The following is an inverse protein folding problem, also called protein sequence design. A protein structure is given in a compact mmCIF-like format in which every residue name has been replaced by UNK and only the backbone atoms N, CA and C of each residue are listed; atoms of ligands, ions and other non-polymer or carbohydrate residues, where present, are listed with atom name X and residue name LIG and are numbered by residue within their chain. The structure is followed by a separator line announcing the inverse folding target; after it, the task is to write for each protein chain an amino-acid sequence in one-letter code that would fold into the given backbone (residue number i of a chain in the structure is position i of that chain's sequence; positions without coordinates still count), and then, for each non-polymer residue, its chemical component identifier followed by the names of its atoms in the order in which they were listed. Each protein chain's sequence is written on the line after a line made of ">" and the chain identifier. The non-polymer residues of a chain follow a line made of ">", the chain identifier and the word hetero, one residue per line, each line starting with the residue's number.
data_IF_773020016625
#
_entry.id   IF_773020016625
#
_cell.length_a   1.000
_cell.length_b   1.000
_cell.length_c   1.000
_cell.angle_alpha   90.00
_cell.angle_beta   90.00
_cell.angle_gamma   90.00
#
_symmetry.space_group_name_H-M   'P 1'
#
loop_
_entity.id
_entity.type
_entity.pdbx_description
1 polymer ?
#
# COMPACT_ATOMS: atom_id res chain seq x y z
N UNK A 1 -13.94 25.52 -20.32
CA UNK A 1 -12.54 26.57 -20.33
C UNK A 1 -11.42 25.78 -20.46
N UNK A 2 -10.19 26.00 -21.99
CA UNK A 2 -9.31 24.55 -21.97
C UNK A 2 -8.37 25.65 -21.08
N UNK A 3 -7.37 25.18 -20.11
CA UNK A 3 -6.50 25.60 -19.07
C UNK A 3 -5.25 25.58 -20.88
N UNK A 4 -4.69 26.74 -20.63
CA UNK A 4 -3.18 26.92 -21.45
C UNK A 4 -2.65 26.31 -21.48
N UNK A 5 -1.10 25.90 -22.15
CA UNK A 5 -0.43 24.90 -22.13
C UNK A 5 0.86 24.91 -20.97
N UNK A 6 0.62 26.50 -20.47
CA UNK A 6 1.49 26.85 -19.60
C UNK A 6 1.11 26.84 -18.00
N UNK A 7 -0.38 26.53 -18.44
CA UNK A 7 -1.20 26.30 -16.89
C UNK A 7 -0.87 25.23 -16.65
N UNK A 8 -1.27 24.07 -17.28
CA UNK A 8 -0.99 22.67 -16.98
C UNK A 8 0.16 22.54 -16.80
N UNK A 9 1.56 23.05 -17.16
CA UNK A 9 2.71 22.40 -16.81
C UNK A 9 2.46 23.09 -15.17
N UNK A 10 2.15 24.01 -14.91
CA UNK A 10 2.41 24.94 -13.66
C UNK A 10 1.57 24.04 -12.78
N UNK A 11 0.32 23.37 -12.79
CA UNK A 11 -0.57 21.93 -12.27
C UNK A 11 0.46 21.07 -11.82
N UNK A 12 1.20 20.76 -12.92
CA UNK A 12 2.09 19.42 -12.84
C UNK A 12 3.23 19.86 -11.67
N UNK A 13 4.01 20.94 -11.86
CA UNK A 13 4.90 21.16 -11.29
C UNK A 13 4.25 21.23 -9.86
N UNK A 14 3.08 22.15 -9.60
CA UNK A 14 3.08 22.01 -7.96
C UNK A 14 2.55 20.77 -7.41
N UNK A 15 1.86 20.25 -8.41
CA UNK A 15 1.29 18.54 -7.96
C UNK A 15 2.99 17.91 -7.66
N UNK A 16 3.68 17.97 -8.39
CA UNK A 16 4.94 16.95 -8.02
C UNK A 16 5.53 17.85 -7.14
N UNK A 17 5.31 18.97 -6.79
CA UNK A 17 6.78 19.29 -5.67
C UNK A 17 5.83 19.11 -4.31
N UNK A 18 3.91 19.06 -4.17
CA UNK A 18 3.42 18.70 -3.59
C UNK A 18 3.81 17.09 -3.29
N UNK A 19 3.35 16.57 -3.14
CA UNK A 19 4.15 15.11 -3.58
C UNK A 19 5.47 15.01 -2.59
N UNK A 20 6.48 15.37 -3.07
CA UNK A 20 7.92 15.33 -2.39
C UNK A 20 7.44 16.01 -1.42
N UNK A 21 6.99 17.09 -0.78
CA UNK A 21 6.97 17.67 0.56
C UNK A 21 5.84 16.60 1.01
N UNK A 22 4.88 15.91 0.61
CA UNK A 22 4.33 15.42 1.99
C UNK A 22 4.66 14.20 1.98
N UNK A 23 5.27 13.28 1.03
CA UNK A 23 6.07 11.81 1.13
C UNK A 23 7.43 12.05 2.23
N UNK A 24 8.11 13.42 1.95
CA UNK A 24 9.14 13.73 3.03
C UNK A 24 8.60 14.08 4.63
N UNK A 25 7.73 15.31 4.43
CA UNK A 25 7.44 15.66 6.11
C UNK A 25 6.22 15.41 6.54
N UNK A 26 5.21 14.60 5.38
CA UNK A 26 4.13 14.21 5.86
C UNK A 26 2.72 15.30 6.09
N UNK A 27 1.54 15.09 5.84
CA UNK A 27 0.43 16.33 5.22
C UNK A 27 0.66 17.75 6.45
N UNK A 28 0.77 17.47 7.82
CA UNK A 28 0.46 18.37 8.94
C UNK A 28 1.65 19.36 8.35
N UNK A 29 3.37 18.97 8.48
CA UNK A 29 3.85 19.58 8.28
C UNK A 29 4.59 20.43 7.63
N UNK A 30 4.05 19.93 6.01
CA UNK A 30 4.10 20.52 5.15
C UNK A 30 3.51 21.73 4.65
N UNK A 31 3.69 23.05 4.23
CA UNK A 31 2.90 24.13 4.17
C UNK A 31 3.11 24.52 2.16
N UNK A 32 1.98 25.47 2.09
CA UNK A 32 2.00 25.60 0.53
C UNK A 32 2.78 26.45 0.18
N UNK A 33 3.78 27.72 1.22
CA UNK A 33 4.31 28.44 0.80
C UNK A 33 5.84 27.49 0.49
N UNK A 34 6.21 26.40 1.23
CA UNK A 34 7.46 25.61 1.00
C UNK A 34 7.10 25.02 -0.38
N UNK A 35 6.05 24.32 -0.53
CA UNK A 35 5.57 23.82 -2.23
C UNK A 35 5.70 24.74 -2.90
N UNK A 36 5.11 25.89 -2.90
CA UNK A 36 5.41 26.87 -4.13
C UNK A 36 6.62 27.30 -4.28
N UNK A 37 7.96 27.32 -3.76
CA UNK A 37 8.70 27.67 -3.45
C UNK A 37 9.67 26.67 -4.59
N UNK A 38 9.50 25.04 -4.75
CA UNK A 38 10.07 24.26 -4.57
C UNK A 38 9.50 23.54 -6.50
N UNK A 39 8.16 24.26 -6.73
CA UNK A 39 7.69 24.44 -7.43
C UNK A 39 7.77 25.36 -8.80
N UNK A 40 8.76 26.53 -7.96
CA UNK A 40 9.23 28.11 -8.72
C UNK A 40 7.84 28.71 -9.04
N UNK A 41 7.17 28.90 -7.67
CA UNK A 41 5.90 30.15 -8.10
C UNK A 41 5.36 30.37 -7.47
N UNK A 42 4.40 31.48 -7.19
CA UNK A 42 4.27 32.11 -6.33
C UNK A 42 2.94 31.32 -5.41
N UNK A 43 2.97 31.15 -4.10
CA UNK A 43 1.90 30.76 -3.23
C UNK A 43 0.35 31.31 -3.50
N UNK A 44 0.35 32.27 -3.95
CA UNK A 44 -1.18 32.57 -4.61
C UNK A 44 -1.33 31.78 -6.04
N UNK A 45 -0.67 31.68 -6.51
CA UNK A 45 -0.72 30.52 -7.79
C UNK A 45 -1.35 29.54 -7.19
N UNK A 46 -0.80 28.73 -6.44
CA UNK A 46 -0.88 27.42 -5.28
C UNK A 46 -2.25 27.21 -5.13
N UNK A 47 -3.03 28.28 -4.25
CA UNK A 47 -4.13 28.63 -4.22
C UNK A 47 -4.91 29.36 -5.30
N UNK A 48 -4.80 29.75 -6.20
CA UNK A 48 -5.57 29.68 -7.38
C UNK A 48 -6.18 28.65 -8.06
N UNK A 49 -4.81 27.57 -8.34
CA UNK A 49 -5.27 26.36 -9.17
C UNK A 49 -5.79 25.58 -8.48
N UNK A 50 -5.21 25.00 -7.08
CA UNK A 50 -6.36 24.10 -6.30
C UNK A 50 -7.11 24.62 -4.79
N UNK A 51 -6.95 25.85 -4.48
CA UNK A 51 -7.99 26.44 -3.52
C UNK A 51 -7.16 26.40 -1.82
N UNK A 52 -7.15 24.73 -1.90
CA UNK A 52 -6.13 24.66 -0.66
C UNK A 52 -5.82 23.48 -0.50
N UNK A 53 -4.88 23.63 0.81
CA UNK A 53 -4.29 22.27 0.97
C UNK A 53 -4.59 20.97 0.85
N UNK A 54 -5.97 20.75 1.63
CA UNK A 54 -6.69 19.65 1.71
C UNK A 54 -7.14 19.44 0.23
N UNK A 55 -7.67 20.14 -0.97
CA UNK A 55 -7.55 19.91 -2.12
C UNK A 55 -6.38 19.51 -3.13
N UNK A 56 -5.43 20.56 -2.92
CA UNK A 56 -3.89 19.33 -3.77
C UNK A 56 -3.64 18.53 -2.73
N UNK A 57 -3.89 18.21 -1.64
CA UNK A 57 -3.53 17.04 -1.29
C UNK A 57 -4.55 15.57 -2.13
N UNK A 58 -5.68 15.80 -2.30
CA UNK A 58 -6.85 14.93 -2.71
C UNK A 58 -6.28 14.37 -4.54
N UNK A 59 -5.63 15.93 -4.97
CA UNK A 59 -4.84 15.53 -6.11
C UNK A 59 -3.70 14.81 -6.34
N UNK A 60 -2.90 14.94 -5.21
CA UNK A 60 -2.07 14.25 -5.02
C UNK A 60 -2.20 12.61 -4.69
N UNK A 61 -2.81 12.32 -3.82
CA UNK A 61 -3.68 11.32 -3.59
C UNK A 61 -4.34 10.25 -4.96
N UNK A 62 -4.88 10.81 -5.60
CA UNK A 62 -5.91 10.44 -6.82
C UNK A 62 -4.59 10.45 -7.77
N UNK A 63 -3.45 11.10 -8.29
CA UNK A 63 -2.34 10.95 -9.22
C UNK A 63 -1.30 9.94 -8.84
N UNK A 64 -0.70 9.63 -7.12
CA UNK A 64 -0.07 8.86 -6.50
C UNK A 64 -0.79 7.30 -6.75
N UNK A 65 -1.65 7.00 -5.88
CA UNK A 65 -2.44 5.88 -5.24
C UNK A 65 -3.34 5.47 -6.43
N UNK A 66 -3.94 6.43 -7.21
CA UNK A 66 -4.89 5.72 -8.65
C UNK A 66 -3.77 5.01 -9.61
N UNK A 67 -2.41 5.81 -9.90
CA UNK A 67 -1.58 5.21 -10.74
C UNK A 67 -0.93 3.72 -9.96
N UNK A 68 -1.09 3.61 -8.94
CA UNK A 68 -0.75 2.40 -7.86
C UNK A 68 -1.84 1.57 -8.45
N UNK A 69 -3.49 1.19 -8.49
CA UNK A 69 -4.69 0.66 -8.33
C UNK A 69 -4.58 0.32 -9.73
N UNK A 70 -4.34 1.31 -10.69
CA UNK A 70 -4.38 0.66 -12.05
C UNK A 70 -3.30 0.12 -12.47
N UNK A 71 -1.50 -0.17 -11.92
CA UNK A 71 -0.72 -1.07 -12.23
C UNK A 71 -1.50 -2.27 -11.51
N UNK A 72 -1.77 -2.36 -10.39
CA UNK A 72 -1.83 -3.49 -9.71
C UNK A 72 -3.12 -4.25 -10.38
N UNK A 73 -4.05 -3.42 -10.96
CA UNK A 73 -5.02 -4.01 -11.79
C UNK A 73 -4.72 -4.66 -12.83
N UNK A 74 -3.47 -4.04 -13.81
CA UNK A 74 -3.27 -4.24 -14.83
C UNK A 74 -2.17 -6.10 -14.50
N UNK A 75 -1.21 -6.15 -13.55
CA UNK A 75 -0.05 -6.72 -13.43
C UNK A 75 -0.21 -7.82 -12.41
N UNK A 76 -1.43 -7.55 -11.60
CA UNK A 76 -1.92 -8.21 -10.30
C UNK A 76 -0.91 -7.58 -9.24
N UNK A 77 -1.36 -7.98 -7.92
CA UNK A 77 -0.47 -7.72 -6.63
C UNK A 77 1.24 -7.87 -6.84
N UNK A 78 0.97 -9.31 -7.28
CA UNK A 78 2.41 -10.14 -7.87
C UNK A 78 3.14 -8.87 -8.49
N UNK A 79 2.54 -8.84 -9.47
CA UNK A 79 3.36 -8.27 -10.46
C UNK A 79 4.08 -6.94 -10.56
N UNK A 80 3.05 -5.98 -9.60
CA UNK A 80 3.46 -4.82 -8.85
C UNK A 80 4.40 -4.65 -8.04
N UNK A 81 4.44 -5.42 -6.67
CA UNK A 81 5.86 -5.84 -5.76
C UNK A 81 7.05 -6.49 -6.96
N UNK A 82 6.57 -7.30 -7.80
CA UNK A 82 8.29 -7.62 -8.89
C UNK A 82 8.61 -6.66 -9.52
N UNK A 83 8.04 -5.46 -10.26
CA UNK A 83 8.02 -3.83 -10.51
C UNK A 83 8.56 -3.05 -9.52
N UNK A 84 8.03 -3.04 -8.51
CA UNK A 84 8.39 -2.30 -7.50
C UNK A 84 9.98 -2.73 -7.28
N UNK A 85 10.02 -3.86 -6.53
CA UNK A 85 11.67 -4.69 -6.43
C UNK A 85 12.52 -4.97 -7.54
N UNK A 86 12.66 -4.43 -8.72
CA UNK A 86 13.16 -4.69 -9.60
C UNK A 86 13.83 -3.28 -10.05
N UNK A 87 13.08 -1.84 -9.39
CA UNK A 87 13.25 -0.38 -9.68
C UNK A 87 13.04 0.13 -8.40
N UNK A 88 13.49 0.07 -7.32
CA UNK A 88 12.94 0.82 -5.79
C UNK A 88 13.62 2.38 -6.21
N UNK A 89 14.50 2.72 -6.56
CA UNK A 89 14.60 4.06 -6.95
C UNK A 89 13.53 5.09 -7.69
N UNK A 90 13.36 4.50 -9.13
CA UNK A 90 12.27 4.75 -9.58
C UNK A 90 10.59 5.06 -8.81
N UNK A 91 10.10 4.45 -7.92
CA UNK A 91 9.18 3.99 -7.03
C UNK A 91 9.02 4.81 -5.75
N UNK A 92 10.56 5.05 -5.10
CA UNK A 92 10.57 5.28 -3.76
C UNK A 92 9.76 6.11 -3.50
N UNK A 93 9.75 7.76 -4.16
CA UNK A 93 8.62 8.76 -3.63
C UNK A 93 7.11 7.90 -4.06
N UNK A 94 6.76 7.09 -4.58
CA UNK A 94 5.67 7.23 -4.59
C UNK A 94 4.84 5.92 -3.62
N UNK A 95 6.35 5.25 -3.25
CA UNK A 95 5.99 4.51 -2.03
C UNK A 95 5.76 5.03 -0.82
N UNK A 96 6.86 6.01 -0.34
CA UNK A 96 7.16 7.06 0.47
C UNK A 96 6.14 8.09 0.53
N UNK A 97 4.80 8.35 -0.29
CA UNK A 97 3.68 8.99 -0.43
C UNK A 97 2.60 8.28 0.29
N UNK A 98 2.83 7.33 -0.27
CA UNK A 98 1.67 5.55 -0.35
C UNK A 98 1.51 5.44 1.48
N UNK A 99 2.96 5.16 1.89
CA UNK A 99 3.10 4.95 3.17
C UNK A 99 2.91 6.19 4.17
N UNK A 100 2.71 7.29 3.68
CA UNK A 100 2.15 8.38 4.61
C UNK A 100 0.66 8.37 4.33
N UNK A 101 -0.29 8.09 3.28
CA UNK A 101 -1.53 8.58 3.04
C UNK A 101 -2.18 7.02 3.98
N UNK A 102 -1.15 5.92 4.18
CA UNK A 102 -1.28 4.93 5.17
C UNK A 102 -1.70 5.13 6.19
N UNK A 103 -0.39 5.63 6.39
CA UNK A 103 -0.20 5.97 7.89
C UNK A 103 -1.25 7.26 8.50
N UNK A 104 -1.50 8.15 7.88
CA UNK A 104 -2.27 9.40 8.18
C UNK A 104 -4.03 8.80 7.93
N UNK A 105 -4.35 7.78 7.32
CA UNK A 105 -5.87 6.99 7.51
C UNK A 105 -6.47 8.23 6.40
N UNK A 106 -5.90 7.91 5.10
CA UNK A 106 -6.92 8.90 4.07
C UNK A 106 -7.99 8.10 3.22
N UNK A 107 -8.75 9.04 2.78
CA UNK A 107 -9.81 8.25 2.27
C UNK A 107 -9.41 7.43 0.95
N UNK A 108 -8.34 8.22 0.50
CA UNK A 108 -7.69 7.66 -1.03
C UNK A 108 -6.68 6.58 -0.49
N UNK A 109 -6.07 6.36 0.34
CA UNK A 109 -5.40 4.89 0.94
C UNK A 109 -6.28 4.09 1.76
N UNK A 110 -7.55 4.63 1.86
CA UNK A 110 -8.85 3.25 2.27
C UNK A 110 -8.71 3.03 0.77
N UNK A 111 -9.38 3.25 -0.10
CA UNK A 111 -9.50 3.04 -1.33
C UNK A 111 -8.59 2.49 -1.76
N UNK A 112 -7.33 2.48 -2.05
CA UNK A 112 -6.25 2.28 -2.19
C UNK A 112 -6.56 0.31 -1.45
N UNK A 113 -6.16 0.58 -0.43
CA UNK A 113 -6.37 -0.81 0.72
C UNK A 113 -7.29 -1.47 0.26
N UNK A 114 -8.45 -1.11 0.23
CA UNK A 114 -10.23 -1.81 0.21
C UNK A 114 -9.65 -2.58 -1.72
N UNK A 115 -9.36 -1.76 -2.42
CA UNK A 115 -9.35 -2.72 -4.18
C UNK A 115 -8.37 -3.48 -3.78
N UNK A 116 -7.03 -3.15 -3.09
CA UNK A 116 -5.73 -4.45 -3.08
C UNK A 116 -6.69 -5.64 -2.69
N UNK A 117 -7.16 -5.69 -1.42
CA UNK A 117 -8.17 -6.49 -1.30
C UNK A 117 -8.84 -7.51 -1.79
N UNK A 118 -9.73 -6.34 -2.79
CA UNK A 118 -10.74 -7.11 -3.61
C UNK A 118 -10.29 -7.89 -4.69
N UNK A 119 -8.83 -6.93 -5.13
CA UNK A 119 -8.33 -7.94 -6.04
C UNK A 119 -7.64 -9.55 -5.58
N UNK A 120 -6.85 -9.62 -4.29
CA UNK A 120 -6.43 -10.51 -3.62
C UNK A 120 -7.38 -11.32 -3.26
N UNK A 121 -9.01 -11.20 -2.99
CA UNK A 121 -9.88 -11.82 -2.77
C UNK A 121 -10.10 -12.62 -4.11
N UNK A 122 -10.03 -11.97 -5.20
CA UNK A 122 -10.64 -12.62 -6.70
C UNK A 122 -9.32 -13.40 -7.23
N UNK A 123 -8.17 -13.50 -6.91
CA UNK A 123 -7.19 -14.33 -6.85
C UNK A 123 -7.27 -15.42 -6.18
N UNK A 124 -7.57 -15.34 -4.94
CA UNK A 124 -8.05 -16.79 -4.04
C UNK A 124 -9.25 -17.37 -4.32
N UNK A 125 -10.02 -17.03 -4.89
CA UNK A 125 -11.48 -17.45 -5.15
C UNK A 125 -11.01 -18.33 -6.39
N UNK A 126 -10.27 -17.81 -7.70
CA UNK A 126 -10.06 -18.53 -9.18
C UNK A 126 -8.74 -19.70 -8.27
N UNK A 127 -7.93 -18.94 -7.80
CA UNK A 127 -6.89 -20.54 -7.53
C UNK A 127 -7.41 -21.37 -6.37
N UNK A 128 -8.33 -21.10 -5.69
CA UNK A 128 -9.18 -22.18 -4.71
C UNK A 128 -10.32 -23.19 -6.22
N UNK A 129 -11.12 -22.10 -6.66
CA UNK A 129 -11.95 -22.98 -8.02
C UNK A 129 -11.10 -23.71 -9.28
N UNK A 130 -9.82 -22.97 -9.29
CA UNK A 130 -8.38 -24.44 -10.07
C UNK A 130 -8.35 -25.40 -9.41
N UNK A 131 -7.94 -25.25 -8.26
CA UNK A 131 -7.58 -26.38 -7.37
C UNK A 131 -5.82 -26.24 -7.10
N UNK A 132 -5.77 -25.17 -6.94
CA UNK A 132 -4.18 -24.57 -7.13
C UNK A 132 -4.13 -23.91 -5.48
N UNK A 133 -5.09 -23.68 -5.00
CA UNK A 133 -5.03 -22.99 -3.66
C UNK A 133 -6.43 -23.97 -2.42
N UNK A 134 -6.03 -24.04 -0.98
CA UNK A 134 -6.50 -24.70 -0.52
C UNK A 134 -7.65 -23.58 0.00
N UNK A 135 -8.99 -24.60 0.00
CA UNK A 135 -10.22 -23.74 0.58
C UNK A 135 -9.46 -23.40 1.89
N UNK A 136 -10.20 -21.69 2.01
CA UNK A 136 -10.49 -21.22 3.27
C UNK A 136 -12.15 -20.72 4.02
N UNK A 137 -12.14 -21.01 5.11
CA UNK A 137 -13.45 -20.71 5.90
C UNK A 137 -13.64 -19.44 5.99
N UNK A 138 -13.11 -18.56 5.50
CA UNK A 138 -13.22 -16.93 5.17
C UNK A 138 -11.70 -16.06 4.12
N UNK A 139 -12.51 -16.12 2.82
CA UNK A 139 -11.69 -15.71 1.85
C UNK A 139 -10.99 -14.46 2.17
N UNK A 140 -12.40 -13.87 1.94
CA UNK A 140 -12.00 -11.88 2.57
C UNK A 140 -10.83 -11.95 3.49
N UNK A 141 -10.99 -12.44 4.74
CA UNK A 141 -10.11 -12.38 6.15
C UNK A 141 -8.77 -12.84 5.33
N UNK A 142 -8.90 -13.86 4.57
CA UNK A 142 -6.64 -14.22 4.05
C UNK A 142 -6.61 -13.46 3.06
N UNK A 143 -7.64 -12.42 2.03
CA UNK A 143 -6.62 -11.35 1.78
C UNK A 143 -6.93 -10.22 2.14
N UNK A 144 -7.37 -10.24 3.47
CA UNK A 144 -6.76 -8.83 3.68
C UNK A 144 -5.70 -8.78 5.14
N UNK A 145 -5.10 -10.34 5.68
CA UNK A 145 -4.06 -11.01 5.99
C UNK A 145 -2.69 -11.14 4.88
N UNK A 146 -3.61 -11.52 3.77
CA UNK A 146 -2.13 -11.58 2.61
C UNK A 146 -1.93 -10.08 2.27
N UNK A 147 -2.81 -9.04 1.98
CA UNK A 147 -2.57 -7.87 1.45
C UNK A 147 -1.60 -6.71 2.61
N UNK A 148 -1.97 -7.00 4.02
CA UNK A 148 -1.69 -5.97 5.16
C UNK A 148 -0.15 -6.57 5.45
N UNK A 149 0.40 -7.90 4.95
CA UNK A 149 1.49 -8.93 5.36
C UNK A 149 2.64 -8.19 3.88
N UNK A 150 1.85 -7.91 2.93
CA UNK A 150 2.64 -7.41 1.39
C UNK A 150 3.06 -6.45 1.62
N UNK A 151 1.99 -5.50 2.45
CA UNK A 151 2.02 -3.60 2.57
C UNK A 151 3.26 -3.99 3.70
N UNK A 152 3.10 -4.47 4.70
CA UNK A 152 4.21 -4.60 6.14
C UNK A 152 5.44 -4.73 5.15
N UNK A 153 5.96 -5.36 4.10
CA UNK A 153 6.78 -5.06 3.59
C UNK A 153 7.63 -3.84 2.88
N UNK A 154 6.66 -2.77 2.93
CA UNK A 154 6.73 -1.35 2.11
C UNK A 154 7.06 -0.12 3.55
N UNK A 155 6.04 -0.65 4.41
CA UNK A 155 5.74 0.35 5.88
C UNK A 155 6.82 0.17 6.75
N UNK A 156 7.44 -1.07 7.21
CA UNK A 156 8.56 -1.42 7.67
C UNK A 156 9.59 -1.91 7.33
N UNK A 157 10.27 -1.22 6.27
CA UNK A 157 11.67 -2.13 6.06
C UNK A 157 13.02 -1.46 6.76
N UNK A 158 13.07 -0.91 7.58
CA UNK A 158 14.13 -0.81 8.68
C UNK A 158 14.35 -1.91 9.75
N UNK A 159 13.02 -1.71 10.33
CA UNK A 159 12.84 -3.07 11.67
C UNK A 159 12.88 -4.45 10.77
N UNK A 160 12.80 -4.43 9.43
CA UNK A 160 12.87 -6.00 9.05
C UNK A 160 14.01 -6.11 8.62
N UNK A 161 15.11 -5.29 8.23
CA UNK A 161 16.15 -5.76 7.71
C UNK A 161 17.27 -5.94 8.96
N UNK A 162 17.11 -4.60 10.26
CA UNK A 162 17.68 -4.94 11.09
C UNK A 162 17.58 -6.29 11.88
N UNK A 163 16.14 -6.94 11.62
CA UNK A 163 15.59 -8.21 12.53
C UNK A 163 16.46 -9.26 12.08
N UNK A 164 16.76 -9.47 10.53
CA UNK A 164 17.63 -10.26 9.65
C UNK A 164 19.01 -10.10 9.76
N UNK A 165 19.84 -9.03 10.36
CA UNK A 165 20.95 -8.49 10.50
C UNK A 165 21.41 -7.95 9.30
N UNK A 166 20.58 -7.61 8.38
CA UNK A 166 21.54 -6.45 7.38
C UNK A 166 20.85 -4.79 8.12
N UNK A 167 22.20 -3.95 7.61
CA UNK A 167 22.26 -2.61 8.20
C UNK A 167 20.78 -1.52 7.04
N UNK A 168 20.54 -2.11 5.37
CA UNK A 168 19.29 -1.56 5.14
C UNK A 168 18.29 -2.77 4.43
N UNK A 169 17.46 -2.25 4.12
CA UNK A 169 16.19 -3.10 3.08
C UNK A 169 17.10 -2.84 1.89
N UNK A 170 16.62 -4.24 0.86
CA UNK A 170 17.10 -4.32 -0.41
C UNK A 170 17.35 -6.00 -0.35
N UNK A 171 17.76 -6.24 -1.66
CA UNK A 171 17.32 -7.38 -2.40
C UNK A 171 17.56 -8.72 -1.62
N UNK A 172 19.15 -8.38 -0.89
CA UNK A 172 19.10 -9.50 0.15
C UNK A 172 18.62 -9.75 1.19
N UNK A 173 17.82 -9.17 1.31
CA UNK A 173 16.51 -9.19 2.69
C UNK A 173 15.46 -9.98 1.90
N UNK A 174 14.77 -9.44 0.69
CA UNK A 174 14.08 -10.35 0.02
C UNK A 174 14.27 -11.72 -0.33
N UNK A 175 15.43 -11.87 -1.01
CA UNK A 175 15.90 -13.49 -1.28
C UNK A 175 15.78 -13.76 0.11
N UNK A 176 16.69 -13.70 1.22
CA UNK A 176 15.95 -14.25 2.45
C UNK A 176 15.05 -14.71 2.93
N UNK A 177 14.00 -13.79 2.70
CA UNK A 177 12.52 -14.16 3.00
C UNK A 177 11.90 -15.40 2.00
N UNK A 178 12.27 -14.64 0.60
CA UNK A 178 11.35 -15.79 -0.48
C UNK A 178 10.51 -16.97 0.15
N UNK A 179 12.17 -18.01 0.22
CA UNK A 179 11.65 -19.31 0.71
C UNK A 179 11.06 -19.35 1.54
N UNK A 180 11.62 -18.94 3.09
CA UNK A 180 10.46 -19.39 4.19
C UNK A 180 9.16 -18.61 3.95
N UNK A 181 8.42 -17.94 3.31
CA UNK A 181 7.08 -17.14 2.87
C UNK A 181 6.68 -18.43 2.24
N UNK A 182 7.40 -18.72 0.89
CA UNK A 182 6.34 -19.88 0.01
C UNK A 182 6.67 -21.25 0.72
N UNK A 183 7.62 -21.38 1.79
CA UNK A 183 7.62 -22.71 2.54
C UNK A 183 6.23 -22.26 4.09
N UNK A 184 5.69 -21.41 3.78
CA UNK A 184 4.85 -21.02 4.40
C UNK A 184 3.10 -21.03 4.04
N UNK A 185 3.47 -20.56 3.03
CA UNK A 185 1.95 -20.82 2.00
C UNK A 185 2.16 -22.12 2.06
N UNK A 186 2.56 -23.03 1.56
CA UNK A 186 2.87 -24.18 0.82
C UNK A 186 2.28 -24.86 1.79
N UNK A 187 2.94 -24.87 3.02
CA UNK A 187 3.14 -26.09 3.84
C UNK A 187 2.54 -25.72 5.14
N UNK A 188 2.09 -24.49 5.60
CA UNK A 188 2.17 -23.88 6.91
C UNK A 188 3.17 -23.80 7.56
N UNK A 189 2.77 -23.21 9.26
CA UNK A 189 3.43 -23.36 9.58
C UNK A 189 3.73 -24.38 10.92
N UNK A 190 2.51 -24.86 11.25
CA UNK A 190 2.20 -26.00 12.02
C UNK A 190 2.56 -27.19 11.57
N UNK A 191 3.02 -28.52 12.11
CA UNK A 191 3.44 -29.47 11.58
C UNK A 191 1.95 -30.40 11.55
N UNK A 192 0.97 -30.05 12.36
CA UNK A 192 -0.34 -30.90 12.44
C UNK A 192 -1.90 -29.58 12.58
N UNK A 193 -2.77 -29.77 13.01
CA UNK A 193 -3.97 -29.13 12.32
C UNK A 193 -4.62 -29.15 14.18
N UNK A 194 -3.63 -29.27 15.30
CA UNK A 194 -4.39 -28.95 16.77
C UNK A 194 -4.55 -27.39 17.18
N UNK A 195 -3.60 -26.64 16.58
CA UNK A 195 -3.82 -25.13 17.24
C UNK A 195 -5.43 -24.75 16.23
N UNK A 196 -5.33 -24.95 14.97
CA UNK A 196 -6.69 -24.98 14.40
C UNK A 196 -7.94 -25.30 15.15
N UNK A 197 -7.47 -26.92 15.61
CA UNK A 197 -8.87 -27.33 16.14
C UNK A 197 -9.16 -26.56 17.68
N UNK A 198 -7.69 -26.33 18.73
CA UNK A 198 -8.25 -25.73 19.82
C UNK A 198 -8.83 -24.19 19.40
N UNK A 199 -8.63 -23.71 18.47
CA UNK A 199 -8.82 -22.31 17.89
C UNK A 199 -10.45 -22.16 17.74
N UNK A 200 -10.83 -23.40 17.06
CA UNK A 200 -12.25 -23.47 16.50
C UNK A 200 -13.09 -23.64 17.86
N UNK A 201 -12.79 -24.47 18.69
CA UNK A 201 -13.29 -24.80 20.13
C UNK A 201 -13.70 -23.98 20.85
N UNK A 202 -12.68 -22.67 20.74
CA UNK A 202 -12.94 -21.84 21.66
C UNK A 202 -13.83 -20.69 21.36
N UNK A 203 -13.52 -21.06 20.13
CA UNK A 203 -14.69 -19.42 19.43
C UNK A 203 -15.98 -20.09 19.34
N UNK A 204 -16.37 -21.69 19.53
CA UNK A 204 -17.65 -22.50 19.57
C UNK A 204 -17.87 -22.10 20.90
N UNK A 205 -17.55 -22.29 22.02
CA UNK A 205 -17.80 -21.87 23.81
C UNK A 205 -18.28 -20.69 23.84
N UNK A 206 -17.31 -19.73 23.31
CA UNK A 206 -17.86 -17.94 23.41
C UNK A 206 -18.91 -17.97 22.63
N UNK A 207 -19.30 -18.28 21.35
CA UNK A 207 -20.63 -17.76 21.27
C UNK A 207 -21.92 -18.49 21.43
N UNK A 208 -21.35 -19.66 22.36
CA UNK A 208 -22.57 -20.55 23.19
C UNK A 208 -22.82 -19.22 24.62
N UNK A 209 -21.86 -18.99 25.22
CA UNK A 209 -21.95 -17.79 25.95
C UNK A 209 -22.52 -16.36 25.53
N UNK A 210 -22.56 -16.01 24.38
CA UNK A 210 -23.38 -14.52 24.08
C UNK A 210 -24.93 -15.04 23.83
N UNK A 211 -25.34 -16.18 23.38
CA UNK A 211 -26.26 -16.49 23.04
C UNK A 211 -27.54 -16.89 24.52
N UNK A 212 -26.86 -17.00 25.49
CA UNK A 212 -27.38 -17.27 26.98
C UNK A 212 -27.53 -15.72 27.62
#
# INVERSE_FOLDING_TARGET
>A
MCSAPSDLTAQAKIRDAAIAHFARDGFQKTNLRAIAATAGVSAGLVIHHFGSKDKLRSVCDDHVLGVLVQRAQEAGTPGLLREFMSNPEQYHLQVRYMVRAIEEDTPAAGRFVDTMVAESEAILHAGMAEGSMRPSSDVRALAVLTVLSSLAMLTMPPPMARALGYDRFGPEVLRRMALPTLELYTHGLYADDAPLKAARAAWEASQEKRDE
#
